data_IF_173640356544
#
_entry.id   IF_173640356544
#
_cell.length_a   1.000
_cell.length_b   1.000
_cell.length_c   1.000
_cell.angle_alpha   90.00
_cell.angle_beta   90.00
_cell.angle_gamma   90.00
#
_symmetry.space_group_name_H-M   'P 1'
#
loop_
_entity.id
_entity.type
_entity.pdbx_description
1 polymer ?
#
# COMPACT_ATOMS: atom_id res chain seq x y z
N UNK A 1 -9.88 -10.87 -12.00
CA UNK A 1 -11.37 -11.38 -12.72
C UNK A 1 -12.50 -10.60 -12.34
N UNK A 2 -12.45 -9.51 -13.83
CA UNK A 2 -13.28 -8.14 -13.24
C UNK A 2 -13.79 -7.59 -15.01
N UNK A 3 -15.30 -8.04 -15.19
CA UNK A 3 -15.96 -7.64 -16.15
C UNK A 3 -17.28 -7.65 -15.94
N UNK A 4 -18.19 -8.74 -15.13
CA UNK A 4 -19.92 -8.59 -15.16
C UNK A 4 -20.55 -8.18 -13.89
N UNK A 5 -19.57 -7.66 -12.67
CA UNK A 5 -20.17 -7.69 -11.79
C UNK A 5 -19.96 -6.46 -10.81
N UNK A 6 -19.08 -5.06 -11.83
CA UNK A 6 -19.30 -4.01 -11.13
C UNK A 6 -18.17 -3.59 -10.04
N UNK A 7 -17.56 -4.64 -9.63
CA UNK A 7 -16.34 -4.93 -8.48
C UNK A 7 -15.20 -5.43 -9.16
N UNK A 8 -14.17 -4.41 -9.17
CA UNK A 8 -12.61 -4.44 -9.44
C UNK A 8 -11.87 -4.69 -7.86
N UNK A 9 -11.08 -5.80 -8.14
CA UNK A 9 -9.92 -6.02 -6.66
C UNK A 9 -8.66 -6.28 -7.84
N UNK A 10 -7.78 -5.47 -7.92
CA UNK A 10 -6.07 -5.90 -8.01
C UNK A 10 -5.66 -5.46 -7.32
N UNK A 11 -4.53 -6.69 -7.48
CA UNK A 11 -3.04 -6.39 -6.45
C UNK A 11 -1.75 -6.52 -7.25
N UNK A 12 -1.14 -5.62 -7.45
CA UNK A 12 0.24 -6.12 -8.16
C UNK A 12 1.77 -5.88 -7.07
N UNK A 13 2.33 -6.09 -7.14
CA UNK A 13 3.31 -6.18 -6.41
C UNK A 13 4.68 -6.09 -7.40
N UNK A 14 5.96 -5.11 -6.41
CA UNK A 14 7.14 -5.69 -7.32
C UNK A 14 8.38 -5.32 -6.19
N UNK A 15 8.95 -6.35 -6.04
CA UNK A 15 10.13 -6.22 -5.38
C UNK A 15 11.80 -5.87 -6.22
N UNK A 16 12.07 -5.34 -5.76
CA UNK A 16 13.67 -5.11 -6.04
C UNK A 16 14.91 -5.62 -4.23
N UNK A 17 15.79 -5.89 -5.12
CA UNK A 17 16.78 -5.93 -3.51
C UNK A 17 16.31 -4.70 -2.93
N UNK A 18 16.17 -3.56 -3.10
CA UNK A 18 16.17 -2.09 -1.88
C UNK A 18 14.69 -1.72 -1.62
N UNK A 19 14.04 -2.45 -2.60
CA UNK A 19 12.47 -1.64 -2.46
C UNK A 19 11.21 -2.63 -2.61
N UNK A 20 10.15 -2.63 -2.02
CA UNK A 20 9.16 -3.00 -2.16
C UNK A 20 8.50 -1.88 -2.57
N UNK A 21 7.45 -2.30 -3.66
CA UNK A 21 6.20 -1.26 -4.01
C UNK A 21 4.63 -1.82 -4.57
N UNK A 22 4.04 -1.78 -4.03
CA UNK A 22 2.69 -2.32 -3.55
C UNK A 22 1.83 -1.35 -4.40
N UNK A 23 1.10 -2.09 -5.63
CA UNK A 23 -0.13 -0.95 -6.01
C UNK A 23 -1.63 -1.69 -5.84
N UNK A 24 -2.57 -1.05 -5.40
CA UNK A 24 -4.09 -1.43 -4.96
C UNK A 24 -4.83 -0.99 -5.81
N UNK A 25 -5.76 -1.70 -6.43
CA UNK A 25 -6.87 -0.84 -6.93
C UNK A 25 -7.90 -1.84 -6.58
N UNK A 26 -9.11 -0.77 -5.77
CA UNK A 26 -10.14 -1.37 -5.01
C UNK A 26 -11.08 -0.97 -5.53
N UNK A 27 -12.38 -1.72 -5.52
CA UNK A 27 -13.76 -0.71 -5.97
C UNK A 27 -14.40 -1.03 -6.37
N UNK A 28 -15.94 -0.38 -5.93
CA UNK A 28 -17.45 -1.09 -6.77
C UNK A 28 -17.92 0.42 -7.75
N UNK A 29 -18.37 -0.51 -9.04
CA UNK A 29 -19.31 0.50 -10.09
C UNK A 29 -18.01 1.79 -10.04
N UNK A 30 -18.38 3.12 -9.49
CA UNK A 30 -17.90 4.17 -10.09
C UNK A 30 -16.90 4.72 -8.40
N UNK A 31 -16.90 3.95 -7.40
CA UNK A 31 -15.72 4.48 -6.54
C UNK A 31 -14.31 3.58 -6.47
N UNK A 32 -13.55 4.53 -7.21
CA UNK A 32 -11.89 3.27 -7.27
C UNK A 32 -11.34 4.07 -6.08
N UNK A 33 -10.79 3.24 -4.92
CA UNK A 33 -9.66 3.57 -4.31
C UNK A 33 -8.47 3.03 -4.70
N UNK A 34 -7.58 3.78 -4.91
CA UNK A 34 -5.95 3.67 -5.96
C UNK A 34 -4.96 4.19 -4.59
N UNK A 35 -4.57 3.20 -4.76
CA UNK A 35 -3.07 2.91 -3.64
C UNK A 35 -2.28 2.71 -4.06
N UNK A 36 -0.38 3.81 -3.87
CA UNK A 36 0.63 3.07 -4.39
C UNK A 36 1.69 3.60 -3.18
N UNK A 37 1.67 2.33 -2.56
CA UNK A 37 2.82 2.31 -1.45
C UNK A 37 4.20 1.90 -2.21
N UNK A 38 5.08 2.32 -1.48
CA UNK A 38 6.50 2.32 -1.58
C UNK A 38 6.99 2.13 -0.22
N UNK A 39 8.24 1.19 -0.07
CA UNK A 39 8.79 0.78 1.48
C UNK A 39 10.28 0.90 0.80
N UNK A 40 11.20 1.30 1.58
CA UNK A 40 12.63 0.74 1.36
C UNK A 40 12.47 0.02 2.10
N UNK A 41 13.68 -1.28 1.94
CA UNK A 41 13.89 -2.33 2.55
C UNK A 41 14.90 -1.96 3.52
N UNK A 42 16.11 -0.73 3.05
CA UNK A 42 17.29 -0.58 4.21
C UNK A 42 16.82 0.38 4.97
N UNK A 43 15.31 1.04 5.36
CA UNK A 43 15.07 2.25 5.86
C UNK A 43 13.99 2.11 6.45
N UNK A 44 13.47 0.55 6.85
CA UNK A 44 12.41 0.26 7.02
C UNK A 44 12.25 0.34 8.82
N UNK A 45 13.59 -0.12 9.47
CA UNK A 45 14.02 -0.02 10.91
C UNK A 45 13.14 1.40 11.16
N UNK A 46 14.27 2.52 10.49
CA UNK A 46 14.24 3.73 11.05
C UNK A 46 12.16 3.89 10.52
N UNK A 47 12.03 3.59 10.01
CA UNK A 47 10.58 4.31 9.25
C UNK A 47 9.73 3.77 10.44
N UNK A 48 9.59 2.49 10.56
CA UNK A 48 8.89 1.73 11.97
C UNK A 48 9.32 2.40 13.32
N UNK A 49 10.42 2.91 13.27
CA UNK A 49 10.54 3.95 14.64
C UNK A 49 10.01 4.84 14.90
N UNK A 50 9.85 5.69 13.72
CA UNK A 50 9.30 7.48 13.54
C UNK A 50 7.88 6.93 13.46
N UNK A 51 7.03 5.84 13.00
CA UNK A 51 6.06 5.76 13.16
C UNK A 51 5.52 5.03 14.39
N UNK A 52 6.41 4.41 15.62
CA UNK A 52 6.05 4.35 16.85
C UNK A 52 6.18 5.87 17.46
N UNK A 53 6.89 6.34 17.22
CA UNK A 53 7.08 8.01 17.63
C UNK A 53 5.49 8.46 17.40
N UNK A 54 5.22 8.54 16.72
CA UNK A 54 4.79 9.71 15.71
C UNK A 54 3.01 8.88 17.06
N UNK A 55 2.87 7.69 16.95
CA UNK A 55 1.60 7.01 17.52
C UNK A 55 1.64 7.53 18.98
N UNK A 56 3.08 7.19 19.78
CA UNK A 56 3.03 7.95 20.79
C UNK A 56 3.05 9.26 21.76
N UNK A 57 3.21 10.06 20.22
CA UNK A 57 3.23 11.15 20.53
C UNK A 57 1.71 11.94 20.70
N UNK A 58 0.65 10.68 19.87
CA UNK A 58 -0.62 11.39 20.12
C UNK A 58 -1.55 10.66 21.02
N UNK A 59 -0.65 10.45 22.01
CA UNK A 59 -1.47 9.36 23.06
C UNK A 59 -1.35 10.67 24.46
#
# INVERSE_FOLDING_TARGET
MAVATGRMQMRSEWETPRTKITHVLGGDNFKIRHLIGYESREFKLAAEQAKEAEKKSQL
#
